data_IF_764686127935
#
_entry.id   IF_764686127935
#
_cell.length_a   1.000
_cell.length_b   1.000
_cell.length_c   1.000
_cell.angle_alpha   90.00
_cell.angle_beta   90.00
_cell.angle_gamma   90.00
#
_symmetry.space_group_name_H-M   'P 1'
#
loop_
_entity.id
_entity.type
_entity.pdbx_description
1 polymer ?
#
# COMPACT_ATOMS: atom_id res chain seq x y z
N UNK A 1 7.95 3.57 -21.09
CA UNK A 1 8.36 4.31 -21.44
C UNK A 1 9.83 5.20 -21.01
N UNK A 2 9.82 5.50 -19.72
CA UNK A 2 10.99 6.37 -19.16
C UNK A 2 12.21 4.99 -19.76
N UNK A 3 12.07 3.79 -18.80
CA UNK A 3 13.29 3.16 -19.55
C UNK A 3 13.69 3.15 -20.87
N UNK A 4 12.59 2.94 -21.92
CA UNK A 4 13.27 2.75 -23.03
C UNK A 4 14.06 4.14 -23.78
N UNK A 5 13.42 5.25 -23.03
CA UNK A 5 13.32 6.76 -23.56
C UNK A 5 15.03 6.85 -22.77
N UNK A 6 15.29 6.59 -21.71
CA UNK A 6 17.05 6.12 -21.18
C UNK A 6 17.77 5.43 -22.22
N UNK A 7 17.49 4.39 -22.36
CA UNK A 7 18.31 3.69 -23.39
C UNK A 7 18.54 3.78 -24.75
N UNK A 8 17.51 5.07 -25.54
CA UNK A 8 17.83 5.77 -26.71
C UNK A 8 18.63 6.78 -26.46
N UNK A 9 18.74 6.95 -25.58
CA UNK A 9 19.66 8.64 -25.20
C UNK A 9 21.20 7.91 -24.95
N UNK A 10 21.08 6.86 -23.73
CA UNK A 10 22.19 6.10 -23.96
C UNK A 10 22.90 5.84 -25.52
N UNK A 11 22.36 5.04 -26.37
CA UNK A 11 22.36 4.77 -27.45
C UNK A 11 23.05 5.94 -28.45
N UNK A 12 22.27 7.53 -28.22
CA UNK A 12 22.84 8.04 -28.82
C UNK A 12 23.84 9.02 -28.30
N UNK A 13 23.87 8.87 -27.46
CA UNK A 13 25.55 9.11 -26.60
C UNK A 13 26.34 8.29 -27.21
N UNK A 14 26.58 6.95 -27.49
CA UNK A 14 27.51 6.01 -27.50
C UNK A 14 27.69 5.93 -29.35
N UNK A 15 27.12 6.74 -29.90
CA UNK A 15 26.68 7.21 -31.42
C UNK A 15 27.90 8.28 -31.24
N UNK A 16 27.87 9.31 -30.50
CA UNK A 16 28.51 10.34 -30.40
C UNK A 16 29.67 10.27 -30.32
N UNK A 17 30.15 9.39 -29.53
CA UNK A 17 31.37 8.75 -28.98
C UNK A 17 32.02 8.66 -29.79
N UNK A 18 31.57 7.56 -30.72
CA UNK A 18 32.12 6.88 -32.10
C UNK A 18 32.28 8.10 -32.70
N UNK A 19 31.36 8.87 -32.98
CA UNK A 19 31.75 10.13 -34.25
C UNK A 19 33.05 10.70 -34.08
N UNK A 20 32.91 11.35 -32.58
CA UNK A 20 34.28 11.66 -32.04
C UNK A 20 35.21 11.64 -32.08
N UNK A 21 35.66 10.05 -31.97
CA UNK A 21 36.85 9.18 -32.49
C UNK A 21 37.41 9.09 -33.85
N UNK A 22 36.06 8.85 -34.87
CA UNK A 22 36.24 9.35 -35.91
C UNK A 22 36.92 10.08 -36.33
N UNK A 23 36.47 11.55 -36.04
CA UNK A 23 36.97 12.81 -36.75
C UNK A 23 37.91 13.25 -35.88
N UNK A 24 38.69 12.73 -35.02
CA UNK A 24 39.80 13.39 -34.62
C UNK A 24 40.55 12.01 -34.85
N UNK A 25 40.28 10.31 -35.37
CA UNK A 25 41.17 10.65 -35.73
C UNK A 25 41.52 10.88 -37.48
N UNK A 26 40.77 11.01 -38.03
CA UNK A 26 40.59 12.28 -39.33
C UNK A 26 41.44 13.25 -39.21
N UNK A 27 41.52 13.91 -38.05
CA UNK A 27 42.44 15.62 -38.10
C UNK A 27 43.80 14.89 -37.65
N UNK A 28 43.92 13.95 -37.05
CA UNK A 28 45.40 12.99 -36.92
C UNK A 28 45.99 12.82 -38.42
N UNK A 29 45.19 12.46 -39.23
CA UNK A 29 45.48 11.61 -40.42
C UNK A 29 46.41 13.17 -41.44
N UNK A 30 45.03 14.42 -40.92
CA UNK A 30 45.74 15.48 -41.82
C UNK A 30 46.82 15.82 -41.43
N UNK A 31 46.79 15.76 -40.01
CA UNK A 31 48.04 16.26 -39.19
C UNK A 31 49.30 15.63 -39.81
N UNK A 32 49.51 13.89 -39.95
CA UNK A 32 50.51 13.43 -40.65
C UNK A 32 50.89 13.94 -42.27
N UNK A 33 50.13 14.22 -43.05
CA UNK A 33 49.78 14.60 -44.37
C UNK A 33 50.75 15.80 -44.47
N UNK A 34 50.02 16.80 -43.26
CA UNK A 34 50.67 18.06 -43.61
C UNK A 34 52.44 17.65 -43.59
N UNK A 35 52.63 16.77 -41.79
CA UNK A 35 54.35 16.77 -41.83
C UNK A 35 55.04 16.04 -43.05
N UNK A 36 54.44 15.11 -43.16
CA UNK A 36 54.78 14.56 -44.67
C UNK A 36 54.79 15.58 -46.04
N UNK A 37 54.07 16.71 -46.42
CA UNK A 37 54.09 17.65 -47.39
C UNK A 37 55.77 18.77 -46.48
N UNK A 38 55.37 19.03 -45.71
CA UNK A 38 56.88 19.53 -44.96
C UNK A 38 57.94 18.91 -45.42
N UNK A 39 57.97 17.95 -45.33
CA UNK A 39 59.27 16.70 -45.11
C UNK A 39 59.88 16.77 -46.92
N UNK A 40 58.43 16.74 -47.71
CA UNK A 40 58.89 17.07 -49.18
C UNK A 40 59.27 18.44 -49.28
N UNK A 41 59.08 19.07 -48.87
CA UNK A 41 59.23 20.54 -48.95
C UNK A 41 58.22 21.43 -49.59
N UNK A 42 57.08 20.82 -49.58
CA UNK A 42 55.61 21.28 -50.55
C UNK A 42 54.82 22.10 -49.54
N UNK A 43 55.21 23.08 -49.34
CA UNK A 43 54.65 23.62 -47.98
C UNK A 43 53.26 24.17 -48.58
N UNK A 44 52.62 24.49 -49.97
CA UNK A 44 51.60 25.01 -50.53
C UNK A 44 50.58 23.37 -49.93
N UNK A 45 51.05 21.94 -49.95
CA UNK A 45 50.17 21.21 -49.61
C UNK A 45 49.80 20.67 -48.27
N UNK A 46 51.22 21.55 -47.54
CA UNK A 46 51.29 21.25 -45.82
C UNK A 46 50.23 22.23 -45.35
N UNK A 47 49.94 23.51 -46.01
CA UNK A 47 48.62 24.28 -45.97
C UNK A 47 47.21 24.28 -46.08
N UNK A 48 47.29 23.76 -47.36
CA UNK A 48 45.94 22.81 -47.74
C UNK A 48 45.95 21.59 -46.60
N UNK A 49 46.41 20.84 -46.34
CA UNK A 49 46.21 19.60 -45.38
C UNK A 49 45.89 20.20 -43.84
N UNK A 50 47.02 21.50 -43.15
CA UNK A 50 46.02 22.39 -42.29
C UNK A 50 45.30 22.75 -42.14
N UNK A 51 44.73 23.27 -43.00
CA UNK A 51 43.47 23.96 -43.47
C UNK A 51 42.14 22.82 -43.18
N UNK A 52 42.60 21.51 -43.82
CA UNK A 52 41.37 20.55 -43.49
C UNK A 52 41.25 20.50 -41.99
N UNK A 53 42.48 20.01 -41.40
CA UNK A 53 42.87 19.70 -39.91
C UNK A 53 42.13 20.72 -39.80
N UNK A 54 41.92 22.26 -39.41
CA UNK A 54 41.08 23.19 -38.59
C UNK A 54 39.96 22.70 -38.96
N UNK A 55 39.39 22.58 -39.80
CA UNK A 55 37.79 22.47 -40.30
C UNK A 55 37.60 21.09 -39.35
N UNK A 56 37.97 20.10 -39.35
CA UNK A 56 37.63 18.94 -38.08
C UNK A 56 37.56 19.39 -37.48
N UNK A 57 38.35 19.95 -36.48
CA UNK A 57 38.74 20.53 -35.25
C UNK A 57 38.00 21.16 -34.65
N UNK A 58 37.10 22.15 -35.86
CA UNK A 58 35.92 22.81 -35.52
C UNK A 58 34.92 21.86 -34.86
N UNK A 59 34.76 20.70 -36.12
CA UNK A 59 33.86 19.68 -35.89
C UNK A 59 34.46 19.12 -34.33
N UNK A 60 35.21 18.77 -34.36
CA UNK A 60 35.53 17.89 -32.89
C UNK A 60 34.80 18.54 -31.54
N UNK A 61 35.24 19.97 -31.64
CA UNK A 61 34.86 21.00 -30.59
C UNK A 61 32.96 20.91 -30.29
N UNK A 62 32.66 21.47 -31.75
CA UNK A 62 31.21 20.68 -31.75
C UNK A 62 31.08 20.05 -31.08
N UNK A 63 30.79 18.29 -31.81
CA UNK A 63 30.50 17.20 -31.24
C UNK A 63 30.80 16.90 -29.80
N UNK A 64 32.25 17.24 -29.35
CA UNK A 64 32.68 17.24 -28.12
C UNK A 64 31.54 18.02 -27.02
N UNK A 65 30.98 19.39 -27.04
CA UNK A 65 30.39 20.06 -26.46
C UNK A 65 28.28 19.63 -26.41
N UNK A 66 28.61 18.92 -27.57
CA UNK A 66 26.95 17.66 -27.72
C UNK A 66 27.16 16.57 -26.96
N UNK A 67 28.03 16.01 -26.58
CA UNK A 67 28.64 14.99 -25.82
C UNK A 67 28.46 15.02 -24.48
N UNK A 68 29.04 16.12 -23.93
CA UNK A 68 29.10 16.87 -22.74
C UNK A 68 27.79 16.91 -22.03
N UNK A 69 26.71 18.20 -23.07
CA UNK A 69 25.42 18.57 -22.63
C UNK A 69 24.89 16.92 -22.31
N UNK A 70 24.52 15.80 -23.41
CA UNK A 70 23.99 14.90 -23.25
C UNK A 70 24.50 14.24 -22.32
N UNK A 71 25.65 14.05 -21.40
CA UNK A 71 26.50 13.56 -20.20
C UNK A 71 25.79 14.23 -19.04
N UNK A 72 25.53 15.74 -19.09
CA UNK A 72 24.91 16.33 -17.80
C UNK A 72 23.05 16.02 -17.51
N UNK A 73 22.77 15.48 -19.08
CA UNK A 73 20.78 15.25 -18.84
C UNK A 73 21.13 13.93 -18.91
N UNK A 74 21.78 13.09 -19.20
CA UNK A 74 21.55 11.41 -18.26
C UNK A 74 21.96 11.64 -17.02
N UNK A 75 22.92 12.09 -16.63
CA UNK A 75 22.68 12.28 -14.95
C UNK A 75 22.42 13.00 -14.01
N UNK A 76 21.40 13.91 -14.69
CA UNK A 76 20.01 14.53 -14.15
C UNK A 76 19.24 13.66 -14.25
N UNK A 77 18.59 12.64 -15.18
CA UNK A 77 17.96 11.77 -15.71
C UNK A 77 17.87 10.92 -14.52
N UNK A 78 19.30 10.29 -14.36
CA UNK A 78 19.62 9.10 -13.03
C UNK A 78 19.40 9.90 -11.69
N UNK A 79 19.46 11.01 -11.48
CA UNK A 79 19.04 11.07 -10.11
C UNK A 79 17.64 11.61 -10.08
N UNK A 80 16.87 12.10 -10.72
CA UNK A 80 15.66 11.57 -11.17
C UNK A 80 14.56 10.58 -10.89
N UNK A 81 15.24 9.50 -10.95
CA UNK A 81 14.76 7.96 -11.52
C UNK A 81 15.23 7.22 -9.96
N UNK A 82 16.28 7.80 -9.44
CA UNK A 82 16.50 7.09 -8.23
C UNK A 82 15.50 7.96 -7.29
N UNK A 83 15.60 9.27 -7.21
CA UNK A 83 14.09 10.17 -6.43
C UNK A 83 13.22 9.24 -6.53
N UNK A 84 12.26 8.95 -7.92
CA UNK A 84 11.13 8.39 -8.41
C UNK A 84 10.94 7.31 -7.40
N UNK A 85 12.02 6.00 -7.84
CA UNK A 85 12.18 4.97 -7.44
C UNK A 85 11.98 5.13 -5.35
N UNK A 86 12.44 5.97 -5.55
CA UNK A 86 12.91 5.62 -3.45
C UNK A 86 11.34 6.01 -3.23
N UNK A 87 10.57 7.32 -3.85
CA UNK A 87 9.43 7.28 -3.56
C UNK A 87 8.13 6.55 -3.87
N UNK A 88 8.54 5.47 -4.73
CA UNK A 88 8.15 4.28 -5.29
C UNK A 88 8.20 3.45 -4.29
N UNK A 89 9.37 2.93 -3.60
CA UNK A 89 9.33 2.26 -2.41
C UNK A 89 8.35 2.84 -1.23
N UNK A 90 8.47 4.14 -0.45
CA UNK A 90 7.65 4.64 0.44
C UNK A 90 6.27 4.38 0.15
N UNK A 91 5.78 4.43 -1.03
CA UNK A 91 4.59 4.57 -1.11
C UNK A 91 3.85 2.90 -0.66
N UNK A 92 4.82 2.05 -1.59
CA UNK A 92 4.52 0.72 -0.96
C UNK A 92 4.42 0.41 -0.04
N UNK A 93 5.73 0.57 0.79
CA UNK A 93 5.55 0.98 2.20
C UNK A 93 4.38 0.89 2.94
N UNK A 94 4.00 2.31 2.85
CA UNK A 94 2.75 2.40 3.19
C UNK A 94 1.81 2.23 2.79
N UNK A 95 1.29 1.62 1.66
CA UNK A 95 0.79 0.66 1.00
C UNK A 95 0.12 -0.33 1.80
N UNK A 96 1.49 -1.59 2.41
CA UNK A 96 1.90 -2.51 2.76
C UNK A 96 1.58 -2.45 4.77
N UNK A 97 1.31 -1.19 5.07
CA UNK A 97 1.07 -0.87 6.17
C UNK A 97 -0.57 -0.67 6.43
N UNK A 98 -0.76 0.26 5.52
CA UNK A 98 -2.41 0.42 5.44
C UNK A 98 -3.37 -1.03 5.07
N UNK A 99 -2.59 -1.73 3.81
CA UNK A 99 -3.26 -3.31 4.14
C UNK A 99 -3.48 -3.89 5.43
N UNK A 100 -2.57 -4.16 6.04
CA UNK A 100 -1.89 -4.93 7.48
C UNK A 100 -3.05 -3.54 8.51
N UNK A 101 -3.03 -2.61 8.79
CA UNK A 101 -4.02 -2.00 9.71
C UNK A 101 -5.58 -2.56 9.40
N UNK A 102 -5.72 -2.21 8.01
CA UNK A 102 -7.02 -2.72 7.77
C UNK A 102 -7.42 -4.22 7.91
N UNK A 103 -6.93 -5.24 7.59
CA UNK A 103 -6.50 -6.56 7.86
C UNK A 103 -6.98 -6.68 9.41
N UNK A 104 -6.43 -5.94 10.46
CA UNK A 104 -6.30 -6.11 12.18
C UNK A 104 -7.44 -4.98 12.31
N UNK A 105 -7.83 -4.01 11.78
CA UNK A 105 -9.17 -3.52 11.72
C UNK A 105 -10.12 -4.50 11.69
N UNK A 106 -10.50 -4.98 10.43
CA UNK A 106 -11.38 -5.83 10.25
C UNK A 106 -11.77 -7.39 11.63
N UNK A 107 -10.61 -7.70 11.61
CA UNK A 107 -10.30 -8.93 12.37
C UNK A 107 -10.68 -8.35 14.40
N UNK A 108 -10.91 -7.10 14.56
CA UNK A 108 -11.14 -6.27 16.19
C UNK A 108 -12.97 -6.78 15.70
N UNK A 109 -13.37 -6.18 14.80
CA UNK A 109 -14.62 -6.01 14.52
C UNK A 109 -15.46 -7.22 14.17
N UNK A 110 -14.82 -8.26 13.69
CA UNK A 110 -15.22 -10.12 13.68
C UNK A 110 -15.47 -10.22 15.13
N UNK A 111 -14.17 -9.82 15.91
CA UNK A 111 -14.06 -10.54 17.56
C UNK A 111 -15.45 -9.87 18.38
N UNK A 112 -16.14 -8.65 17.98
CA UNK A 112 -16.67 -7.62 18.56
C UNK A 112 -17.78 -7.74 18.49
N UNK A 113 -18.29 -8.64 17.26
CA UNK A 113 -19.47 -8.88 16.60
C UNK A 113 -19.80 -10.87 17.26
N UNK A 114 -18.44 -10.66 17.40
CA UNK A 114 -18.83 -12.59 18.02
C UNK A 114 -19.28 -12.57 19.42
N UNK A 115 -18.18 -11.63 20.12
CA UNK A 115 -18.65 -11.48 21.74
C UNK A 115 -20.15 -11.16 21.74
N UNK A 116 -20.31 -10.38 20.65
CA UNK A 116 -22.01 -9.71 20.90
C UNK A 116 -23.26 -11.13 20.72
N UNK A 117 -22.76 -11.68 19.74
CA UNK A 117 -23.84 -12.79 19.32
C UNK A 117 -23.48 -13.77 20.98
N UNK A 118 -22.27 -14.37 21.05
CA UNK A 118 -22.15 -14.93 22.35
C UNK A 118 -23.03 -14.36 23.44
N UNK A 119 -23.06 -13.61 23.63
CA UNK A 119 -23.52 -12.53 25.04
C UNK A 119 -24.88 -12.61 24.89
N UNK A 120 -25.39 -12.32 24.23
CA UNK A 120 -27.08 -12.47 23.38
C UNK A 120 -27.54 -13.92 23.59
N UNK A 121 -26.74 -14.82 22.49
CA UNK A 121 -26.95 -16.40 23.03
C UNK A 121 -27.04 -16.95 24.25
N UNK A 122 -26.02 -16.60 24.85
CA UNK A 122 -26.38 -17.03 26.54
C UNK A 122 -27.45 -16.15 27.19
N UNK A 123 -27.59 -14.46 27.07
CA UNK A 123 -29.01 -14.26 27.80
C UNK A 123 -30.58 -15.15 27.25
N UNK A 124 -30.08 -15.53 26.15
CA UNK A 124 -31.22 -16.20 25.38
C UNK A 124 -31.74 -17.49 26.68
N UNK A 125 -30.35 -18.49 26.38
CA UNK A 125 -30.39 -19.29 27.26
C UNK A 125 -30.95 -19.45 28.93
N UNK A 126 -30.40 -18.35 29.46
CA UNK A 126 -30.94 -17.63 30.74
C UNK A 126 -32.89 -17.58 30.50
N UNK A 127 -32.60 -17.06 29.80
CA UNK A 127 -34.36 -16.55 30.02
C UNK A 127 -35.21 -18.04 29.31
N UNK A 128 -34.72 -18.78 28.43
CA UNK A 128 -35.64 -19.86 28.09
C UNK A 128 -35.14 -20.84 29.82
N UNK A 129 -34.55 -20.95 30.25
CA UNK A 129 -34.31 -21.19 31.80
C UNK A 129 -35.35 -20.79 32.65
N UNK A 130 -35.23 -19.11 32.83
CA UNK A 130 -36.72 -18.55 33.70
C UNK A 130 -38.17 -19.56 33.17
N UNK A 131 -38.10 -18.91 31.80
CA UNK A 131 -39.59 -19.34 30.93
C UNK A 131 -40.03 -20.54 31.88
N UNK A 132 -39.03 -21.81 31.55
CA UNK A 132 -39.26 -23.05 31.90
C UNK A 132 -39.30 -23.29 33.18
N UNK A 133 -38.62 -22.55 34.17
CA UNK A 133 -38.59 -22.56 36.11
C UNK A 133 -40.67 -21.99 36.17
N UNK A 134 -40.50 -20.63 35.16
CA UNK A 134 -42.41 -19.83 35.61
C UNK A 134 -42.97 -20.88 35.53
N UNK A 135 -43.56 -21.60 34.32
CA UNK A 135 -43.92 -22.56 33.51
C UNK A 135 -44.29 -23.69 34.38
N UNK A 136 -43.19 -24.45 34.99
CA UNK A 136 -43.34 -25.08 36.29
C UNK A 136 -44.04 -24.55 37.78
N UNK A 137 -43.82 -23.39 37.78
CA UNK A 137 -44.74 -22.82 39.05
C UNK A 137 -45.36 -22.06 39.00
N UNK A 138 -46.39 -22.01 38.03
CA UNK A 138 -47.95 -21.88 37.39
C UNK A 138 -48.61 -23.19 37.46
N UNK A 139 -47.91 -24.56 36.55
CA UNK A 139 -48.57 -26.36 36.34
C UNK A 139 -48.33 -26.22 38.01
N UNK A 140 -47.92 -25.74 39.12
CA UNK A 140 -47.68 -26.54 40.71
C UNK A 140 -48.66 -25.54 41.35
N UNK A 141 -48.80 -24.44 41.15
CA UNK A 141 -50.43 -23.47 41.57
C UNK A 141 -51.79 -23.83 40.96
N UNK A 142 -52.09 -24.14 39.65
CA UNK A 142 -52.83 -24.77 38.68
C UNK A 142 -53.01 -26.15 39.73
N UNK A 143 -52.43 -26.94 39.78
CA UNK A 143 -52.86 -28.19 40.76
C UNK A 143 -52.97 -27.99 41.97
N UNK A 144 -51.85 -26.96 42.79
CA UNK A 144 -52.80 -26.77 44.31
C UNK A 144 -54.11 -26.22 44.08
N UNK A 145 -54.80 -25.54 43.16
CA UNK A 145 -55.85 -25.31 43.10
C UNK A 145 -57.08 -26.24 42.62
N UNK A 146 -56.54 -27.21 41.29
CA UNK A 146 -57.07 -28.67 41.15
C UNK A 146 -57.45 -29.44 42.56
N UNK A 147 -56.86 -29.27 43.52
CA UNK A 147 -56.69 -30.55 44.71
C UNK A 147 -57.91 -29.88 45.64
N UNK A 148 -58.00 -28.45 45.85
CA UNK A 148 -58.59 -27.75 47.35
C UNK A 148 -59.94 -27.37 47.64
N UNK A 149 -60.90 -28.48 48.47
CA UNK A 149 -62.07 -28.21 48.73
C UNK A 149 -61.85 -27.13 49.85
N UNK A 150 -60.81 -26.91 50.26
CA UNK A 150 -60.53 -25.40 51.88
C UNK A 150 -59.37 -24.85 51.41
N UNK A 151 -59.82 -23.30 51.61
CA UNK A 151 -58.91 -22.52 51.42
C UNK A 151 -58.12 -22.31 51.67
N UNK A 152 -56.52 -21.49 51.54
CA UNK A 152 -55.47 -21.71 51.85
C UNK A 152 -55.38 -20.82 53.05
N UNK A 153 -53.97 -20.63 53.96
CA UNK A 153 -53.76 -19.63 54.84
C UNK A 153 -53.44 -18.30 54.77
N UNK A 154 -53.55 -17.92 55.06
CA UNK A 154 -53.08 -15.92 54.25
C UNK A 154 -51.73 -15.63 54.10
N UNK A 155 -51.23 -15.98 55.14
CA UNK A 155 -49.69 -15.81 55.27
C UNK A 155 -49.22 -16.76 54.18
N UNK A 156 -49.66 -18.35 53.49
CA UNK A 156 -48.89 -18.81 52.56
C UNK A 156 -49.28 -17.80 51.08
N UNK A 157 -50.78 -17.27 50.84
CA UNK A 157 -51.10 -16.74 49.99
C UNK A 157 -50.09 -15.54 49.45
N UNK A 158 -49.20 -14.42 50.57
CA UNK A 158 -48.50 -13.66 50.62
C UNK A 158 -47.41 -14.09 50.22
N UNK A 159 -46.67 -15.47 50.74
CA UNK A 159 -45.62 -15.44 50.60
C UNK A 159 -45.40 -16.12 48.83
N UNK A 160 -46.66 -16.98 48.29
CA UNK A 160 -46.17 -17.12 46.98
C UNK A 160 -46.51 -15.94 46.20
N UNK A 161 -47.24 -14.98 46.56
CA UNK A 161 -47.08 -13.86 45.60
C UNK A 161 -45.92 -12.66 45.61
N UNK A 162 -44.92 -13.09 46.53
CA UNK A 162 -43.73 -12.51 47.01
C UNK A 162 -42.71 -13.45 45.89
N UNK A 163 -42.63 -14.53 45.61
CA UNK A 163 -42.37 -15.43 45.10
C UNK A 163 -42.13 -15.09 44.02
N UNK A 164 -43.47 -14.99 43.30
CA UNK A 164 -43.90 -14.51 41.53
C UNK A 164 -43.37 -13.55 41.44
N UNK A 165 -43.68 -12.14 41.95
CA UNK A 165 -43.35 -11.00 41.80
C UNK A 165 -41.48 -10.83 41.76
N UNK A 166 -40.85 -11.46 42.67
CA UNK A 166 -39.33 -11.23 42.51
C UNK A 166 -39.02 -11.89 41.47
N UNK A 167 -40.01 -13.20 40.48
CA UNK A 167 -39.19 -13.58 39.20
C UNK A 167 -39.61 -13.19 38.82
N UNK A 168 -40.82 -12.04 38.15
CA UNK A 168 -41.83 -11.47 37.01
C UNK A 168 -40.59 -10.14 36.86
N UNK A 169 -40.07 -9.73 37.92
CA UNK A 169 -39.21 -8.37 38.20
C UNK A 169 -38.00 -9.28 37.46
N UNK A 170 -37.25 -10.25 37.68
CA UNK A 170 -35.94 -10.41 36.83
C UNK A 170 -36.27 -10.66 35.86
N UNK A 171 -37.56 -11.47 35.03
CA UNK A 171 -37.63 -11.73 33.90
C UNK A 171 -37.78 -10.60 32.90
N UNK A 172 -38.73 -9.35 33.52
CA UNK A 172 -38.72 -8.59 32.87
C UNK A 172 -37.43 -7.34 32.46
N UNK A 173 -36.51 -7.34 33.50
CA UNK A 173 -34.98 -7.10 33.58
C UNK A 173 -34.10 -7.58 32.48
N UNK A 174 -34.25 -8.81 32.12
CA UNK A 174 -33.77 -9.58 31.46
C UNK A 174 -34.27 -9.44 29.74
N UNK A 175 -35.77 -9.14 29.75
CA UNK A 175 -36.28 -8.80 27.95
C UNK A 175 -35.98 -7.17 27.82
N UNK A 176 -35.46 -6.48 29.38
CA UNK A 176 -35.20 -5.15 28.87
C UNK A 176 -33.68 -5.12 28.28
N UNK A 177 -32.72 -5.87 28.63
CA UNK A 177 -31.45 -6.26 28.75
C UNK A 177 -31.36 -6.85 27.05
N UNK A 178 -31.94 -7.41 26.77
CA UNK A 178 -31.99 -8.04 25.27
C UNK A 178 -32.40 -6.74 24.06
N UNK A 179 -33.55 -5.95 24.35
CA UNK A 179 -34.13 -5.13 23.77
C UNK A 179 -33.06 -3.89 23.56
N UNK A 180 -31.87 -3.71 24.15
CA UNK A 180 -31.45 -2.51 24.31
C UNK A 180 -29.68 -2.85 23.43
N UNK A 181 -29.99 -3.51 22.78
CA UNK A 181 -28.40 -3.90 22.47
C UNK A 181 -28.81 -3.52 20.26
#
# INVERSE_FOLDING_TARGET
EVRSSSARVLADRKGAVRRLEQIEGEAASWEEKARLAISKGREDLARAALQEKRAIEEEVTVVGAELEATDEHIAQLNVEVAKLQQKLSDAKAKQKVLVMRSKTVESRIKVKRQIQREALDNAFERFEHYERRMDNLESQLESMDLGREVPPDLAAEIEALQEDDLINDELERLKSEMGSV
#
